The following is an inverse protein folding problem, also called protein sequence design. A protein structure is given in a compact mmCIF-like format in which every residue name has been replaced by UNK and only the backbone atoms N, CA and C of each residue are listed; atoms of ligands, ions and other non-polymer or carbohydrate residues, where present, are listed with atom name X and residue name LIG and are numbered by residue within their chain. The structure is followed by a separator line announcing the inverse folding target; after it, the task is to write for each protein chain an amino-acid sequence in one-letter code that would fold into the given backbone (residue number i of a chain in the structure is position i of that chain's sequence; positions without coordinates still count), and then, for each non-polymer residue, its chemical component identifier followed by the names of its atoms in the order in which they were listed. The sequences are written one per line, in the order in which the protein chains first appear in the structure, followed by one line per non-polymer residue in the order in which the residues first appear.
data_IF_292059750497
#
_entry.id   IF_292059750497
#
_cell.length_a   1.000
_cell.length_b   1.000
_cell.length_c   1.000
_cell.angle_alpha   90.00
_cell.angle_beta   90.00
_cell.angle_gamma   90.00
#
_symmetry.space_group_name_H-M   'P 1'
#
loop_
_entity.id
_entity.type
_entity.pdbx_description
1 polymer ?
#
# COMPACT_ATOMS: atom_id res chain seq x y z
N UNK A 1 -9.38 4.53 -7.08
CA UNK A 1 -8.46 4.04 -6.23
C UNK A 1 -8.79 3.00 -5.39
N UNK A 2 -7.96 1.62 -5.60
CA UNK A 2 -8.80 0.32 -5.69
C UNK A 2 -8.45 -0.40 -4.01
N UNK A 3 -9.12 -0.07 -3.62
CA UNK A 3 -9.20 -0.41 -1.50
C UNK A 3 -9.22 -2.22 -1.50
N UNK A 4 -8.51 -3.27 -1.32
CA UNK A 4 -8.22 -4.13 -1.27
C UNK A 4 -7.58 -5.00 -0.16
N UNK A 5 -7.29 -4.43 0.49
CA UNK A 5 -6.11 -4.87 2.08
C UNK A 5 -6.46 -3.72 3.26
N UNK A 6 -7.02 -4.52 3.87
CA UNK A 6 -7.76 -3.46 5.76
C UNK A 6 -6.62 -4.30 6.88
N UNK A 7 -5.92 -3.59 7.66
CA UNK A 7 -5.64 -3.85 8.91
C UNK A 7 -6.43 -3.29 9.72
N UNK A 8 -7.03 -3.68 11.21
CA UNK A 8 -6.89 -3.00 11.74
C UNK A 8 -6.20 -3.17 12.66
N UNK A 9 -5.85 -1.78 13.92
CA UNK A 9 -4.84 -1.65 14.56
C UNK A 9 -5.33 -0.87 15.86
N UNK A 10 -6.20 -1.81 16.88
CA UNK A 10 -6.63 -1.24 17.88
C UNK A 10 -5.70 -0.41 18.99
N UNK A 11 -4.50 -0.96 19.27
CA UNK A 11 -3.29 -0.88 19.86
C UNK A 11 -3.08 1.15 19.51
N UNK A 12 -2.98 1.00 18.43
CA UNK A 12 -3.17 2.57 17.86
C UNK A 12 -4.43 3.11 17.16
N UNK A 13 -5.66 2.81 17.15
CA UNK A 13 -6.58 3.48 17.12
C UNK A 13 -6.75 3.66 15.54
N UNK A 14 -6.64 3.14 14.88
CA UNK A 14 -5.66 2.76 13.47
C UNK A 14 -6.43 2.02 12.42
N UNK A 15 -6.81 2.11 11.29
CA UNK A 15 -7.39 1.61 10.44
C UNK A 15 -6.35 1.59 8.99
N UNK A 16 -5.29 0.83 8.89
CA UNK A 16 -4.59 0.74 7.46
C UNK A 16 -5.10 0.20 6.30
N UNK A 17 -5.25 0.60 5.02
CA UNK A 17 -6.05 0.42 3.66
C UNK A 17 -4.51 0.44 2.66
N UNK A 18 -4.51 -0.84 2.69
CA UNK A 18 -3.65 -0.68 1.01
C UNK A 18 -4.66 -0.33 0.14
N UNK A 19 -3.66 0.06 -1.16
CA UNK A 19 -4.88 0.09 -2.56
C UNK A 19 -3.45 0.08 -3.56
N UNK A 20 -4.25 0.63 -5.00
CA UNK A 20 -2.64 0.94 -5.73
C UNK A 20 -2.29 2.40 -5.54
N UNK A 21 -0.89 2.20 -5.52
CA UNK A 21 0.15 2.73 -4.94
C UNK A 21 0.11 3.81 -4.30
N UNK A 22 -0.88 3.40 -3.11
CA UNK A 22 -1.50 4.11 -1.67
C UNK A 22 -1.27 3.30 -0.45
N UNK A 23 -1.10 3.67 1.08
CA UNK A 23 -1.25 3.10 2.23
C UNK A 23 -2.09 4.24 2.61
N UNK A 24 -3.18 3.76 2.94
CA UNK A 24 -4.04 5.23 4.34
C UNK A 24 -3.56 4.31 5.83
N UNK A 25 -3.85 5.78 5.90
CA UNK A 25 -3.82 5.35 7.47
C UNK A 25 -5.06 5.97 8.20
N UNK A 26 -6.57 5.83 8.52
CA UNK A 26 -7.44 6.06 8.86
C UNK A 26 -7.38 6.12 10.30
N UNK A 27 -8.05 6.88 11.23
CA UNK A 27 -8.86 7.54 12.29
C UNK A 27 -10.14 5.76 12.43
N UNK A 28 -10.20 5.07 13.47
CA UNK A 28 -10.76 4.03 13.69
C UNK A 28 -12.12 4.96 14.26
N UNK A 29 -12.08 5.98 14.88
CA UNK A 29 -13.73 6.61 15.29
C UNK A 29 -13.95 7.44 14.55
N UNK A 30 -13.20 8.28 13.17
CA UNK A 30 -14.17 8.77 12.36
C UNK A 30 -13.27 8.54 10.98
N UNK A 31 -13.18 7.19 10.08
CA UNK A 31 -12.58 7.64 8.74
C UNK A 31 -13.13 8.53 8.05
N UNK A 32 -13.95 9.30 8.20
CA UNK A 32 -14.06 10.70 7.15
C UNK A 32 -12.86 11.77 7.18
N UNK A 33 -12.09 11.64 8.51
CA UNK A 33 -11.38 12.22 9.03
C UNK A 33 -10.41 12.19 7.95
N UNK A 34 -9.36 13.70 7.71
CA UNK A 34 -8.10 13.14 6.55
C UNK A 34 -7.42 12.05 7.12
N UNK A 35 -6.76 11.19 6.11
CA UNK A 35 -5.87 10.07 5.96
C UNK A 35 -4.65 10.59 6.27
N UNK A 36 -3.94 9.81 6.63
CA UNK A 36 -2.54 9.99 6.79
C UNK A 36 -2.23 9.10 5.47
N UNK A 37 -1.39 9.52 4.63
CA UNK A 37 -1.56 8.98 3.13
C UNK A 37 0.40 8.82 2.84
N UNK A 38 0.70 7.57 2.46
CA UNK A 38 1.78 6.79 1.88
C UNK A 38 1.63 6.91 0.47
N UNK A 39 2.48 7.80 -0.61
CA UNK A 39 2.16 7.53 -1.77
C UNK A 39 3.50 6.84 -1.90
N UNK A 40 3.46 5.55 -1.88
CA UNK A 40 4.56 4.01 -2.68
C UNK A 40 4.51 3.26 -3.89
N UNK A 41 4.47 4.08 -4.98
CA UNK A 41 4.41 3.56 -6.46
C UNK A 41 5.69 2.53 -7.14
N UNK A 42 5.43 2.14 -7.86
CA UNK A 42 6.37 1.29 -8.49
C UNK A 42 7.38 1.57 -8.99
N UNK A 43 8.14 1.79 -8.89
CA UNK A 43 9.87 2.57 -9.74
C UNK A 43 9.33 2.47 -11.46
N UNK A 44 9.88 3.60 -12.14
CA UNK A 44 9.56 4.19 -13.06
C UNK A 44 10.38 3.01 -14.03
N UNK A 45 11.34 2.41 -13.85
CA UNK A 45 12.00 1.44 -14.43
C UNK A 45 10.90 -0.11 -14.64
N UNK A 46 10.23 -0.16 -14.00
CA UNK A 46 9.56 -1.15 -13.42
C UNK A 46 8.11 -1.17 -14.00
N UNK A 47 7.67 0.10 -14.09
CA UNK A 47 6.46 0.27 -14.80
C UNK A 47 6.78 0.42 -16.23
N UNK A 48 7.80 0.93 -16.78
CA UNK A 48 8.51 0.65 -18.06
C UNK A 48 8.35 -0.97 -18.38
N UNK A 49 9.25 -2.16 -18.13
CA UNK A 49 9.31 -2.84 -18.10
C UNK A 49 8.17 -3.78 -18.18
N UNK A 50 7.39 -3.72 -17.12
CA UNK A 50 5.93 -3.73 -17.15
C UNK A 50 4.85 -3.82 -18.06
N UNK A 51 5.05 -2.57 -18.81
CA UNK A 51 4.15 -2.44 -20.50
C UNK A 51 4.62 -2.61 -21.56
N UNK A 52 6.04 -2.78 -21.53
CA UNK A 52 6.71 -3.53 -22.88
C UNK A 52 6.70 -5.17 -22.60
N UNK A 53 6.55 -5.58 -21.48
CA UNK A 53 5.89 -6.97 -21.19
C UNK A 53 4.38 -7.12 -21.70
N UNK A 54 3.95 -5.85 -22.61
CA UNK A 54 2.64 -5.99 -22.92
C UNK A 54 1.20 -6.17 -21.79
N UNK A 55 1.58 -5.77 -20.10
CA UNK A 55 0.42 -5.31 -19.59
C UNK A 55 -0.57 -3.92 -19.71
N UNK A 56 -1.41 -3.76 -19.38
CA UNK A 56 -2.27 -2.90 -19.11
C UNK A 56 -1.55 -1.42 -18.54
N UNK A 57 -1.12 -0.63 -19.13
CA UNK A 57 -0.29 0.56 -18.73
C UNK A 57 -1.03 1.57 -17.57
N UNK A 58 -2.33 1.52 -17.87
CA UNK A 58 -3.52 2.43 -16.72
C UNK A 58 -4.06 1.46 -15.66
N UNK A 59 -3.93 0.46 -15.85
CA UNK A 59 -5.03 -0.61 -14.29
C UNK A 59 -3.70 -1.48 -14.20
N UNK A 60 -2.88 -1.93 -14.99
CA UNK A 60 -1.58 -3.45 -14.56
C UNK A 60 -0.49 -3.06 -14.09
N UNK A 61 0.13 -1.52 -14.56
CA UNK A 61 1.67 -1.57 -13.94
C UNK A 61 1.69 -0.56 -12.76
N UNK A 62 1.10 -0.40 -12.08
CA UNK A 62 1.08 0.14 -10.60
C UNK A 62 1.59 -0.93 -9.49
N UNK A 63 1.79 -0.32 -8.23
CA UNK A 63 2.27 -0.93 -7.22
C UNK A 63 0.58 -1.76 -6.46
N UNK A 64 0.18 -2.34 -6.40
CA UNK A 64 -0.82 -2.76 -6.26
C UNK A 64 -0.54 -3.66 -4.36
N UNK A 65 -0.98 -2.66 -3.45
CA UNK A 65 -0.30 -3.52 -2.10
C UNK A 65 -1.61 -4.67 -1.63
N UNK A 66 -1.15 -6.00 -1.35
CA UNK A 66 -1.98 -6.80 -0.93
C UNK A 66 -1.34 -7.47 0.52
N UNK A 67 -0.25 -7.05 0.99
CA UNK A 67 -0.12 -7.49 2.29
C UNK A 67 0.37 -6.14 3.37
N UNK A 68 -0.90 -6.27 4.28
CA UNK A 68 -0.27 -5.24 5.64
C UNK A 68 -0.31 -6.28 6.36
N UNK A 69 0.89 -6.10 7.61
CA UNK A 69 0.46 -7.13 8.94
C UNK A 69 1.48 -6.18 10.15
N UNK A 70 0.91 -5.98 11.17
CA UNK A 70 1.99 -6.12 12.09
C UNK A 70 3.42 -6.91 12.20
N UNK A 71 4.41 -6.13 12.01
CA UNK A 71 5.36 -6.64 12.30
C UNK A 71 6.15 -6.96 13.82
N UNK A 72 6.30 -5.44 14.20
CA UNK A 72 6.20 -4.86 16.01
C UNK A 72 5.59 -4.36 16.35
N UNK A 73 6.05 -3.56 17.76
CA UNK A 73 5.11 -2.30 18.30
C UNK A 73 5.07 -1.29 17.11
N UNK A 74 6.34 -1.09 16.44
CA UNK A 74 6.23 0.39 15.75
C UNK A 74 6.15 0.21 14.34
N UNK A 75 6.26 -1.10 13.67
CA UNK A 75 6.34 -1.32 12.68
C UNK A 75 5.55 -1.97 12.21
N UNK A 76 5.09 -1.75 10.39
CA UNK A 76 3.97 -2.73 9.77
C UNK A 76 5.11 -2.99 8.52
N UNK A 77 4.97 -4.63 8.42
CA UNK A 77 5.15 -4.94 7.13
C UNK A 77 4.78 -5.11 6.05
N UNK A 78 4.67 -4.13 5.40
CA UNK A 78 3.79 -3.78 4.22
C UNK A 78 4.61 -4.95 2.64
N UNK A 79 4.03 -5.21 1.78
CA UNK A 79 4.89 -5.35 0.55
C UNK A 79 3.00 -5.54 -0.75
N UNK A 80 3.65 -4.82 -1.77
CA UNK A 80 3.01 -4.58 -2.99
C UNK A 80 3.64 -5.02 -3.83
N UNK A 81 2.58 -5.47 -5.05
CA UNK A 81 3.17 -5.83 -6.62
C UNK A 81 4.62 -5.41 -7.46
N UNK A 82 4.26 -3.96 -6.66
CA UNK A 82 5.83 -3.12 -7.64
C UNK A 82 5.82 -3.59 -9.35
N UNK A 83 4.49 -3.03 -10.01
CA UNK A 83 4.58 -3.09 -11.23
C UNK A 83 4.94 -4.25 -11.63
N UNK A 84 4.15 -6.09 -10.89
CA UNK A 84 5.00 -7.05 -11.68
C UNK A 84 6.32 -7.81 -10.95
N UNK A 85 6.85 -6.61 -10.14
CA UNK A 85 7.98 -7.11 -10.10
C UNK A 85 7.90 -6.94 -7.95
N UNK A 86 7.97 -8.18 -7.50
CA UNK A 86 6.67 -7.68 -5.89
C UNK A 86 8.13 -6.77 -5.02
N UNK A 87 7.80 -5.97 -3.99
CA UNK A 87 8.50 -5.60 -3.00
C UNK A 87 7.83 -5.59 -2.22
N UNK A 88 8.71 -5.11 -0.86
CA UNK A 88 8.43 -5.25 0.53
C UNK A 88 9.16 -3.90 1.13
N UNK A 89 8.39 -3.30 2.31
CA UNK A 89 8.96 -2.28 2.67
C UNK A 89 8.95 -2.41 4.57
N UNK A 90 9.45 -1.62 5.79
CA UNK A 90 8.91 -1.31 6.86
C UNK A 90 8.10 -0.22 6.87
N UNK A 91 7.30 -0.03 7.40
CA UNK A 91 6.36 1.22 7.64
C UNK A 91 6.47 1.43 9.34
N UNK A 92 6.79 2.71 9.54
CA UNK A 92 6.73 3.27 10.62
C UNK A 92 5.53 3.61 11.08
N UNK A 93 4.68 3.02 11.94
CA UNK A 93 3.33 3.87 12.30
C UNK A 93 3.06 4.80 13.70
N UNK A 94 3.75 5.13 13.79
CA UNK A 94 4.01 6.18 14.84
C UNK A 94 5.58 6.24 15.47
#
# INVERSE_FOLDING_TARGET
LDYRILLMDEDQDRIYVGSKDHILSLNINNISQDPLNIFWPASANKVEECKMAGKDPTHGCGNFVRVIQSYNRTHLYVCGSGAFSPVCVYVNRG
#
